data_IF_291612389484
#
_entry.id   IF_291612389484
#
_cell.length_a   1.000
_cell.length_b   1.000
_cell.length_c   1.000
_cell.angle_alpha   90.00
_cell.angle_beta   90.00
_cell.angle_gamma   90.00
#
_symmetry.space_group_name_H-M   'P 1'
#
loop_
_entity.id
_entity.type
_entity.pdbx_description
1 polymer ?
#
# COMPACT_ATOMS: atom_id res chain seq x y z
N UNK A 1 15.84 -10.94 -15.04
CA UNK A 1 14.75 -11.28 -13.72
C UNK A 1 14.07 -10.00 -13.08
N UNK A 2 14.60 -9.35 -12.44
CA UNK A 2 14.29 -8.12 -11.82
C UNK A 2 13.21 -6.99 -12.44
N UNK A 3 13.34 -6.55 -14.01
CA UNK A 3 12.42 -6.77 -14.95
C UNK A 3 11.13 -7.03 -15.09
N UNK A 4 11.16 -8.51 -15.05
CA UNK A 4 9.90 -9.12 -15.58
C UNK A 4 8.93 -9.52 -13.96
N UNK A 5 9.72 -9.42 -12.76
CA UNK A 5 8.91 -9.93 -11.50
C UNK A 5 8.25 -8.38 -11.31
N UNK A 6 8.97 -7.08 -11.56
CA UNK A 6 8.44 -5.76 -11.57
C UNK A 6 7.25 -5.66 -12.41
N UNK A 7 7.36 -6.33 -13.46
CA UNK A 7 5.97 -6.18 -14.19
C UNK A 7 5.05 -6.79 -14.33
N UNK A 8 5.39 -8.06 -13.97
CA UNK A 8 4.03 -8.21 -12.58
C UNK A 8 3.36 -7.92 -11.71
N UNK A 9 4.17 -7.62 -10.74
CA UNK A 9 4.05 -6.95 -9.64
C UNK A 9 4.66 -5.63 -8.97
N UNK A 10 3.40 -4.44 -8.83
CA UNK A 10 3.93 -3.07 -8.40
C UNK A 10 5.02 -3.28 -7.39
N UNK A 11 4.44 -3.77 -6.11
CA UNK A 11 5.51 -3.76 -4.74
C UNK A 11 6.90 -4.12 -5.45
N UNK A 12 7.05 -5.10 -6.28
CA UNK A 12 8.61 -6.05 -6.66
C UNK A 12 9.54 -4.56 -7.46
N UNK A 13 8.77 -3.56 -7.57
CA UNK A 13 9.40 -2.32 -8.41
C UNK A 13 10.52 -1.82 -7.69
N UNK A 14 10.69 -1.98 -6.57
CA UNK A 14 11.44 -1.81 -5.38
C UNK A 14 12.41 -1.94 -5.82
N UNK A 15 12.39 -3.71 -5.97
CA UNK A 15 13.97 -4.65 -6.30
C UNK A 15 14.56 -4.09 -7.45
N UNK A 16 13.68 -3.44 -8.11
CA UNK A 16 14.52 -3.24 -9.77
C UNK A 16 15.00 -1.76 -9.50
N UNK A 17 14.72 -0.83 -8.49
CA UNK A 17 15.39 0.21 -8.61
C UNK A 17 16.73 0.00 -8.85
N UNK A 18 17.47 -0.15 -7.58
CA UNK A 18 18.63 -0.67 -7.41
C UNK A 18 19.56 -0.95 -8.61
N UNK A 19 18.92 -1.75 -9.58
CA UNK A 19 19.76 -2.37 -10.43
C UNK A 19 19.36 -1.48 -11.66
N UNK A 20 18.43 -0.62 -11.31
CA UNK A 20 18.18 0.10 -12.55
C UNK A 20 19.13 1.54 -12.41
N UNK A 21 19.35 1.67 -11.06
CA UNK A 21 20.31 2.98 -10.85
C UNK A 21 21.76 2.38 -11.26
N UNK A 22 22.50 1.20 -10.76
CA UNK A 22 23.44 0.94 -11.39
C UNK A 22 23.63 1.33 -13.00
N UNK A 23 22.74 0.15 -13.19
CA UNK A 23 22.73 -0.31 -15.51
C UNK A 23 22.88 1.57 -16.09
N UNK A 24 21.88 2.41 -15.56
CA UNK A 24 21.83 3.96 -15.55
C UNK A 24 23.02 4.75 -15.53
N UNK A 25 23.69 4.49 -14.07
CA UNK A 25 24.97 5.33 -13.91
C UNK A 25 26.45 4.65 -14.71
N UNK A 26 26.35 3.55 -15.09
CA UNK A 26 26.97 3.04 -15.84
C UNK A 26 27.58 3.48 -16.87
N UNK A 27 26.28 3.80 -17.69
CA UNK A 27 25.87 4.19 -19.21
C UNK A 27 26.05 5.30 -19.50
N UNK A 28 25.51 6.45 -18.36
CA UNK A 28 25.97 7.48 -18.11
C UNK A 28 27.33 8.20 -17.88
N UNK A 29 28.18 7.57 -17.08
CA UNK A 29 29.62 7.24 -16.81
C UNK A 29 29.97 6.96 -18.07
N UNK A 30 30.08 6.52 -18.97
CA UNK A 30 30.27 5.98 -20.10
C UNK A 30 30.13 7.42 -20.99
N UNK A 31 29.02 7.08 -21.31
CA UNK A 31 28.27 8.91 -22.25
C UNK A 31 29.14 9.79 -22.12
N UNK A 32 29.66 10.05 -20.55
CA UNK A 32 30.12 11.07 -20.27
C UNK A 32 32.19 11.06 -20.60
N UNK A 33 32.48 10.09 -20.28
CA UNK A 33 33.91 9.89 -20.70
C UNK A 33 34.41 9.90 -22.03
N UNK A 34 33.28 9.29 -23.31
CA UNK A 34 33.42 9.69 -24.72
C UNK A 34 33.17 10.88 -25.20
N UNK A 35 31.96 11.56 -24.63
CA UNK A 35 31.71 12.97 -24.83
C UNK A 35 33.02 14.17 -24.32
N UNK A 36 33.92 14.02 -23.30
CA UNK A 36 34.77 14.46 -22.78
C UNK A 36 35.90 14.60 -23.50
N UNK A 37 36.39 13.28 -23.55
CA UNK A 37 37.37 12.64 -24.28
C UNK A 37 37.57 13.00 -26.06
N UNK A 38 35.85 13.42 -26.47
CA UNK A 38 36.59 13.61 -27.92
C UNK A 38 36.48 15.47 -27.69
N UNK A 39 36.08 16.16 -26.86
CA UNK A 39 36.24 17.47 -26.92
C UNK A 39 37.56 17.88 -26.36
N UNK A 40 38.03 16.88 -25.48
CA UNK A 40 39.43 17.44 -25.54
C UNK A 40 40.49 16.73 -26.73
N UNK A 41 40.02 15.88 -27.35
CA UNK A 41 40.88 15.27 -28.67
C UNK A 41 40.74 16.16 -29.41
N UNK A 42 39.66 16.83 -29.78
CA UNK A 42 39.40 17.86 -31.05
C UNK A 42 39.77 19.46 -30.62
N UNK A 43 39.81 19.58 -29.49
CA UNK A 43 40.36 21.24 -29.01
C UNK A 43 41.85 20.79 -28.55
N UNK A 44 42.50 19.79 -28.60
CA UNK A 44 44.39 19.23 -28.56
C UNK A 44 44.85 19.34 -30.03
N UNK A 45 43.97 18.92 -31.50
CA UNK A 45 43.70 19.01 -32.63
C UNK A 45 43.70 20.30 -33.00
N UNK A 46 42.98 21.36 -32.84
CA UNK A 46 42.89 22.54 -33.35
C UNK A 46 43.81 23.61 -32.56
N UNK A 47 44.63 23.28 -31.35
CA UNK A 47 45.66 24.01 -31.10
C UNK A 47 47.19 23.71 -31.52
N UNK A 48 47.51 22.06 -31.68
CA UNK A 48 48.62 21.88 -32.65
C UNK A 48 48.20 22.12 -33.86
N UNK A 49 47.19 22.07 -34.52
CA UNK A 49 47.29 22.97 -35.84
C UNK A 49 47.81 24.13 -36.03
N UNK A 50 47.73 25.69 -35.06
CA UNK A 50 48.01 26.55 -34.88
C UNK A 50 49.48 26.77 -34.88
N UNK A 51 50.58 25.64 -34.57
CA UNK A 51 52.06 25.84 -34.65
C UNK A 51 52.52 25.43 -35.51
N UNK A 52 51.75 24.33 -36.82
CA UNK A 52 52.38 24.07 -38.10
C UNK A 52 52.14 25.01 -39.40
N UNK A 53 51.64 26.53 -39.00
CA UNK A 53 51.77 26.93 -39.90
C UNK A 53 52.64 28.06 -40.06
N UNK A 54 53.61 28.55 -39.20
CA UNK A 54 54.53 29.37 -39.55
C UNK A 54 56.36 28.68 -39.99
N UNK A 55 56.31 27.48 -40.41
CA UNK A 55 57.80 27.38 -40.83
C UNK A 55 57.99 26.91 -42.66
N UNK A 56 57.68 27.22 -43.23
CA UNK A 56 58.14 26.93 -44.71
C UNK A 56 59.21 28.06 -45.57
N UNK A 57 60.26 28.00 -45.23
CA UNK A 57 61.54 28.70 -46.29
C UNK A 57 62.79 27.68 -45.33
N UNK A 58 63.37 26.84 -46.47
CA UNK A 58 63.78 26.73 -47.11
C UNK A 58 64.53 25.10 -47.77
N UNK A 59 64.47 25.22 -49.12
CA UNK A 59 65.59 24.18 -50.05
C UNK A 59 65.81 23.17 -49.96
N UNK A 60 65.43 22.22 -50.99
CA UNK A 60 65.75 20.54 -51.13
C UNK A 60 67.40 20.71 -51.72
N UNK A 61 68.21 19.89 -51.19
CA UNK A 61 68.65 18.26 -51.99
C UNK A 61 69.49 17.58 -51.14
N UNK A 62 69.45 16.13 -51.58
CA UNK A 62 70.37 14.95 -51.00
C UNK A 62 71.74 15.26 -51.63
N UNK A 63 72.33 13.64 -51.14
CA UNK A 63 72.44 12.93 -50.38
C UNK A 63 74.08 12.23 -50.31
N UNK A 64 74.26 11.39 -48.82
CA UNK A 64 74.80 10.23 -49.04
C UNK A 64 75.61 9.45 -47.63
N UNK A 65 75.84 8.50 -48.13
CA UNK A 65 75.96 7.62 -46.94
C UNK A 65 77.32 7.79 -46.19
N UNK A 66 77.51 7.72 -44.50
CA UNK A 66 78.73 6.21 -44.51
C UNK A 66 78.15 5.67 -43.28
N UNK A 67 78.55 4.73 -43.15
CA UNK A 67 78.83 3.37 -41.83
C UNK A 67 79.96 3.68 -40.37
N UNK A 68 79.83 2.86 -39.47
CA UNK A 68 80.55 2.54 -38.11
C UNK A 68 80.05 3.25 -36.77
N UNK A 69 79.44 2.33 -36.18
CA UNK A 69 79.92 1.23 -35.39
C UNK A 69 80.73 1.42 -33.68
N UNK A 70 81.18 1.08 -32.57
CA UNK A 70 81.02 1.22 -31.63
C UNK A 70 79.95 0.98 -30.02
N UNK A 71 79.83 -0.19 -29.92
CA UNK A 71 80.60 -1.15 -28.82
C UNK A 71 80.61 -0.41 -27.25
N UNK A 72 79.79 -0.63 -26.59
CA UNK A 72 80.17 -1.96 -25.46
C UNK A 72 80.97 -1.29 -24.09
N UNK A 73 80.25 -1.22 -22.82
CA UNK A 73 80.55 -2.26 -21.62
C UNK A 73 79.49 -1.26 -20.73
N UNK A 74 79.36 -1.62 -19.15
CA UNK A 74 79.72 -3.08 -18.80
C UNK A 74 78.50 -2.81 -17.36
N UNK A 75 78.22 -3.90 -16.53
CA UNK A 75 77.58 -3.41 -15.31
C UNK A 75 77.15 -4.93 -14.73
N UNK A 76 77.87 -5.87 -14.53
CA UNK A 76 77.45 -7.26 -14.09
C UNK A 76 77.36 -7.38 -12.35
N UNK A 77 76.60 -8.21 -11.98
CA UNK A 77 76.53 -8.91 -10.81
C UNK A 77 75.22 -9.18 -9.78
N UNK A 78 74.95 -10.33 -10.37
CA UNK A 78 75.35 -11.36 -9.71
C UNK A 78 74.97 -11.53 -8.07
N UNK A 79 73.52 -12.18 -7.59
CA UNK A 79 73.74 -13.10 -6.23
C UNK A 79 72.71 -14.29 -6.84
N UNK A 80 72.96 -15.40 -6.34
CA UNK A 80 72.21 -16.51 -6.59
C UNK A 80 71.77 -16.72 -4.90
N UNK A 81 70.35 -17.36 -5.01
CA UNK A 81 69.85 -18.63 -3.98
C UNK A 81 68.98 -19.23 -4.82
N UNK A 82 69.10 -20.74 -4.30
CA UNK A 82 68.43 -22.00 -5.38
C UNK A 82 67.83 -22.63 -4.00
N UNK A 83 66.91 -24.25 -4.47
CA UNK A 83 66.49 -24.36 -5.04
C UNK A 83 65.00 -25.10 -4.43
N UNK A 84 64.53 -25.40 -5.83
CA UNK A 84 63.96 -27.51 -6.02
C UNK A 84 62.30 -26.73 -5.84
N UNK A 85 61.53 -26.92 -6.59
CA UNK A 85 60.85 -28.59 -7.18
C UNK A 85 59.92 -28.39 -8.01
N UNK A 86 60.39 -29.98 -9.31
CA UNK A 86 59.43 -30.53 -9.88
C UNK A 86 58.06 -30.46 -10.37
N UNK A 87 57.56 -30.01 -11.69
CA UNK A 87 56.33 -30.64 -11.42
C UNK A 87 55.77 -30.05 -13.17
N UNK A 88 55.99 -30.53 -14.06
CA UNK A 88 54.98 -31.25 -15.64
C UNK A 88 54.83 -30.16 -16.68
N UNK A 89 54.94 -30.27 -17.69
CA UNK A 89 54.56 -30.01 -19.08
C UNK A 89 52.91 -29.83 -19.06
N UNK A 90 52.71 -29.19 -19.65
CA UNK A 90 51.28 -29.37 -20.44
C UNK A 90 51.33 -27.49 -21.31
N UNK A 91 51.65 -27.58 -22.93
CA UNK A 91 51.46 -26.86 -23.50
C UNK A 91 50.17 -25.76 -23.39
N UNK A 92 50.72 -24.28 -23.58
CA UNK A 92 49.81 -23.45 -23.33
C UNK A 92 50.48 -22.68 -24.96
N UNK A 93 48.98 -21.85 -25.66
CA UNK A 93 49.41 -21.56 -26.36
C UNK A 93 49.79 -19.86 -25.96
N UNK A 94 50.78 -18.73 -27.13
CA UNK A 94 50.79 -17.86 -26.72
C UNK A 94 50.08 -16.64 -26.28
N UNK A 95 49.25 -16.73 -25.15
CA UNK A 95 48.39 -15.13 -25.03
C UNK A 95 49.33 -13.76 -25.50
N UNK A 96 47.98 -13.63 -26.81
CA UNK A 96 48.64 -12.57 -27.49
C UNK A 96 47.88 -11.23 -26.19
N UNK A 97 49.05 -10.58 -25.80
CA UNK A 97 48.74 -9.38 -25.22
C UNK A 97 48.35 -8.03 -26.07
N UNK A 98 47.00 -7.81 -25.97
CA UNK A 98 46.79 -6.79 -26.52
C UNK A 98 47.24 -5.62 -26.96
N UNK A 99 48.33 -5.96 -28.15
CA UNK A 99 49.35 -4.04 -28.36
C UNK A 99 48.54 -2.96 -28.52
N UNK A 100 49.39 -2.30 -27.34
CA UNK A 100 48.62 -0.26 -27.19
C UNK A 100 48.31 0.19 -28.07
N UNK A 101 48.83 -0.51 -29.30
CA UNK A 101 47.87 -0.24 -30.43
C UNK A 101 46.89 -0.08 -30.87
N UNK A 102 45.91 -1.39 -30.88
CA UNK A 102 44.45 -1.78 -30.45
C UNK A 102 43.70 -0.71 -29.60
N UNK A 103 44.14 -0.53 -28.28
CA UNK A 103 43.42 0.55 -27.81
C UNK A 103 44.10 1.84 -28.38
N UNK A 104 45.01 2.66 -29.05
CA UNK A 104 44.84 3.79 -29.73
C UNK A 104 43.74 3.72 -31.08
N UNK A 105 43.60 2.53 -31.60
CA UNK A 105 42.93 1.95 -32.94
C UNK A 105 41.08 2.52 -32.54
N UNK A 106 41.34 1.98 -31.58
CA UNK A 106 39.58 2.17 -30.53
C UNK A 106 39.32 3.55 -30.13
N UNK A 107 40.52 4.23 -29.31
CA UNK A 107 40.13 5.51 -29.56
C UNK A 107 40.17 6.78 -30.61
N UNK A 108 40.43 6.50 -31.92
CA UNK A 108 40.37 7.02 -33.24
C UNK A 108 39.02 6.69 -33.31
N UNK A 109 38.46 5.84 -33.53
CA UNK A 109 36.99 5.34 -34.05
C UNK A 109 35.93 5.84 -33.36
N UNK A 110 36.03 6.67 -32.23
CA UNK A 110 35.35 6.91 -31.02
C UNK A 110 35.39 8.85 -30.75
N UNK A 111 35.33 9.42 -32.06
CA UNK A 111 35.27 10.89 -31.97
C UNK A 111 34.53 11.47 -32.71
N UNK A 112 33.24 12.55 -31.80
CA UNK A 112 32.20 12.90 -32.15
C UNK A 112 32.89 14.28 -32.68
N UNK A 113 32.25 14.47 -33.42
CA UNK A 113 32.47 16.14 -34.21
C UNK A 113 32.12 17.25 -33.04
N UNK A 114 33.03 18.18 -32.47
CA UNK A 114 33.34 18.86 -31.08
C UNK A 114 32.12 19.19 -31.06
N UNK A 115 31.24 20.07 -31.96
CA UNK A 115 29.27 20.73 -31.69
C UNK A 115 29.01 19.74 -31.42
N UNK A 116 29.02 18.41 -32.06
CA UNK A 116 28.31 17.41 -31.74
C UNK A 116 28.19 16.96 -30.00
N UNK A 117 29.27 16.87 -29.38
CA UNK A 117 30.18 16.54 -28.23
C UNK A 117 29.43 17.31 -27.31
N UNK A 118 29.64 18.42 -27.33
CA UNK A 118 29.78 19.48 -26.79
C UNK A 118 27.52 19.64 -26.40
N UNK A 119 27.06 19.79 -27.78
CA UNK A 119 25.67 19.61 -27.26
C UNK A 119 24.90 18.24 -26.48
N UNK A 120 26.08 17.06 -26.99
CA UNK A 120 25.54 15.78 -26.57
C UNK A 120 25.47 16.13 -24.89
N UNK A 121 26.58 16.68 -24.15
CA UNK A 121 27.26 16.56 -22.76
C UNK A 121 26.61 17.50 -22.07
N UNK A 122 25.50 19.20 -22.81
CA UNK A 122 24.80 19.77 -22.01
C UNK A 122 23.60 19.04 -22.19
N UNK A 123 22.91 18.24 -23.49
CA UNK A 123 21.26 17.98 -23.33
C UNK A 123 21.52 16.68 -22.26
N UNK A 124 22.79 16.11 -21.65
CA UNK A 124 22.93 15.15 -20.45
C UNK A 124 22.99 15.88 -19.12
N UNK A 125 23.46 16.98 -19.23
CA UNK A 125 23.28 17.69 -17.79
C UNK A 125 22.28 18.11 -17.45
N UNK A 126 21.43 18.47 -18.67
CA UNK A 126 19.93 19.18 -18.57
C UNK A 126 19.15 18.19 -18.19
N UNK A 127 18.85 16.79 -18.89
CA UNK A 127 18.59 15.44 -17.99
C UNK A 127 18.34 15.07 -16.80
N UNK A 128 20.07 15.31 -16.14
CA UNK A 128 20.29 15.09 -15.05
C UNK A 128 19.23 16.23 -14.25
N UNK A 129 19.89 17.42 -14.39
CA UNK A 129 18.69 18.52 -13.74
C UNK A 129 17.31 18.52 -13.27
N UNK A 130 16.56 17.85 -14.78
CA UNK A 130 14.81 17.38 -15.02
C UNK A 130 14.71 16.11 -14.13
N UNK A 131 15.76 15.16 -14.46
CA UNK A 131 15.31 13.81 -13.20
C UNK A 131 15.52 14.11 -12.09
N UNK A 132 16.57 15.23 -11.57
CA UNK A 132 16.26 15.64 -9.92
C UNK A 132 15.07 16.50 -9.43
N UNK A 133 14.82 17.17 -10.59
CA UNK A 133 13.35 17.93 -10.06
C UNK A 133 12.32 17.09 -9.99
N UNK A 134 12.17 16.12 -11.14
CA UNK A 134 10.84 14.97 -10.66
C UNK A 134 11.38 14.04 -9.87
N UNK A 135 11.97 14.03 -9.50
CA UNK A 135 12.19 12.81 -8.04
C UNK A 135 11.98 14.07 -7.34
N UNK A 136 12.26 15.49 -6.90
CA UNK A 136 11.82 16.09 -5.59
C UNK A 136 10.43 16.17 -5.50
N UNK A 137 9.67 16.59 -6.76
CA UNK A 137 8.30 16.58 -7.22
C UNK A 137 7.47 15.48 -6.46
N UNK A 138 8.05 14.09 -7.50
CA UNK A 138 7.37 13.17 -6.85
C UNK A 138 7.47 12.76 -5.37
N UNK A 139 8.63 12.69 -4.69
CA UNK A 139 8.81 12.67 -3.60
C UNK A 139 7.55 13.16 -2.63
N UNK A 140 7.70 14.89 -3.04
CA UNK A 140 6.63 15.34 -2.37
C UNK A 140 5.60 15.70 -2.26
N UNK A 141 5.30 15.28 -3.32
CA UNK A 141 3.74 15.08 -3.68
C UNK A 141 2.62 14.02 -3.98
N UNK A 142 3.77 12.91 -4.18
CA UNK A 142 3.09 11.44 -4.41
C UNK A 142 2.92 10.52 -3.78
N UNK A 143 4.40 10.89 -2.25
CA UNK A 143 4.97 10.27 -1.83
C UNK A 143 4.80 10.26 -0.40
N UNK A 144 5.07 11.93 -0.21
CA UNK A 144 4.89 12.54 1.37
C UNK A 144 3.36 12.37 2.04
N UNK A 145 2.55 11.35 2.08
CA UNK A 145 1.13 11.53 2.50
C UNK A 145 1.16 10.39 3.66
N UNK A 146 0.96 11.23 5.04
CA UNK A 146 0.58 10.32 5.59
C UNK A 146 -0.98 9.60 5.50
N UNK A 147 -1.05 8.29 6.21
CA UNK A 147 -2.36 7.58 6.27
C UNK A 147 -3.28 7.37 7.49
N UNK A 148 -2.74 8.43 8.34
CA UNK A 148 -3.65 8.51 9.73
C UNK A 148 -4.21 9.32 9.62
N UNK A 149 -3.04 10.75 9.54
CA UNK A 149 -4.08 12.02 9.64
C UNK A 149 -4.57 12.34 8.01
N UNK A 150 -5.43 12.14 7.76
CA UNK A 150 -5.99 12.91 6.69
C UNK A 150 -6.08 14.44 6.13
N UNK A 151 -5.71 14.67 4.90
CA UNK A 151 -5.49 16.03 4.55
C UNK A 151 -6.10 16.59 3.19
N UNK A 152 -7.22 17.23 3.21
CA UNK A 152 -7.94 17.55 2.05
C UNK A 152 -8.03 19.06 1.72
N UNK A 153 -7.60 19.54 0.38
CA UNK A 153 -7.93 21.26 -0.01
C UNK A 153 -9.11 20.85 -0.41
N UNK A 154 -9.69 22.14 0.13
CA UNK A 154 -11.34 22.80 -0.55
C UNK A 154 -10.80 24.14 -1.35
N UNK A 155 -11.90 24.76 -1.04
CA UNK A 155 -11.88 26.26 -1.70
C UNK A 155 -11.33 27.31 -0.36
N UNK A 156 -11.93 26.73 0.63
CA UNK A 156 -11.43 27.51 1.70
C UNK A 156 -10.09 27.12 2.79
N UNK A 157 -9.72 26.62 2.19
CA UNK A 157 -8.30 26.20 2.61
C UNK A 157 -7.80 24.63 3.27
N UNK A 158 -6.52 24.60 3.37
CA UNK A 158 -6.54 22.64 3.82
C UNK A 158 -7.17 22.68 5.22
N UNK A 159 -7.66 21.58 4.72
CA UNK A 159 -8.52 20.80 6.22
C UNK A 159 -7.90 19.49 6.74
N UNK A 160 -7.76 19.33 7.69
CA UNK A 160 -6.79 17.80 8.47
C UNK A 160 -7.72 17.46 9.06
N UNK A 161 -8.16 16.39 8.70
CA UNK A 161 -9.20 14.91 9.91
C UNK A 161 -7.84 14.35 10.34
N UNK A 162 -8.35 14.06 11.84
CA UNK A 162 -7.19 13.35 12.78
C UNK A 162 -8.33 12.32 13.42
N UNK A 163 -9.86 11.99 12.51
CA UNK A 163 -10.56 11.32 13.50
C UNK A 163 -10.29 9.93 13.72
N UNK A 164 -9.39 9.47 13.47
CA UNK A 164 -8.67 7.77 13.23
C UNK A 164 -7.50 8.05 15.06
N UNK A 165 -7.06 9.07 15.12
CA UNK A 165 -6.21 9.89 16.46
C UNK A 165 -7.32 9.54 17.60
N UNK A 166 -7.69 10.44 17.25
CA UNK A 166 -9.45 10.87 18.05
C UNK A 166 -10.05 9.42 18.80
N UNK A 167 -10.50 8.84 17.38
CA UNK A 167 -11.02 7.48 18.04
C UNK A 167 -10.13 6.03 18.93
N UNK A 168 -9.07 6.32 18.30
CA UNK A 168 -7.82 5.37 19.29
C UNK A 168 -7.97 6.07 20.70
N UNK A 169 -7.76 7.22 20.69
CA UNK A 169 -7.46 7.69 22.22
C UNK A 169 -8.74 7.88 23.12
N UNK A 170 -9.64 7.96 22.70
CA UNK A 170 -11.32 7.62 22.91
C UNK A 170 -11.15 6.00 23.42
N UNK A 171 -10.76 5.27 22.57
CA UNK A 171 -10.74 3.71 22.64
C UNK A 171 -9.56 3.21 24.02
N UNK A 172 -8.63 3.73 23.87
CA UNK A 172 -7.13 3.83 25.13
C UNK A 172 -7.50 4.78 26.68
N UNK A 173 -8.53 5.52 26.93
CA UNK A 173 -8.89 6.31 27.83
C UNK A 173 -10.19 5.93 28.64
N UNK A 174 -11.22 5.27 28.06
CA UNK A 174 -12.55 5.24 28.02
C UNK A 174 -12.75 3.51 27.54
N UNK A 175 -11.92 2.42 27.74
CA UNK A 175 -12.48 1.13 28.14
C UNK A 175 -11.31 0.22 29.13
N UNK A 176 -11.76 -0.95 29.34
CA UNK A 176 -10.54 -2.04 29.90
C UNK A 176 -9.69 -1.88 29.06
N UNK A 177 -7.87 -2.57 29.85
CA UNK A 177 -7.18 -2.81 28.92
C UNK A 177 -7.32 -3.84 28.31
N UNK A 178 -8.05 -5.25 28.81
CA UNK A 178 -8.33 -6.52 28.55
C UNK A 178 -9.09 -6.48 27.97
N UNK A 179 -10.05 -5.22 27.60
CA UNK A 179 -11.27 -4.90 26.47
C UNK A 179 -11.02 -5.40 24.70
N UNK A 180 -11.62 -6.49 24.58
CA UNK A 180 -11.46 -6.89 23.09
C UNK A 180 -12.43 -5.97 21.84
N UNK A 181 -11.48 -5.13 21.14
CA UNK A 181 -11.71 -4.77 19.82
C UNK A 181 -11.36 -5.56 18.53
N UNK A 182 -12.78 -5.68 17.94
CA UNK A 182 -13.09 -6.08 16.47
C UNK A 182 -13.20 -5.26 15.39
N UNK A 183 -12.33 -5.14 14.46
CA UNK A 183 -12.39 -4.35 13.40
C UNK A 183 -11.81 -4.90 12.34
N UNK A 184 -12.25 -4.41 11.28
CA UNK A 184 -11.39 -5.44 9.93
C UNK A 184 -9.86 -5.45 9.76
N UNK A 185 -9.41 -6.07 9.61
CA UNK A 185 -7.51 -6.51 9.35
C UNK A 185 -6.71 -5.73 9.54
N UNK A 186 -6.53 -4.55 8.06
CA UNK A 186 -6.29 -4.08 7.86
C UNK A 186 -6.11 -2.97 9.26
N UNK A 187 -6.58 -2.53 10.47
CA UNK A 187 -6.81 -1.73 11.52
C UNK A 187 -6.20 -2.21 12.16
N UNK A 188 -5.58 -3.58 12.72
CA UNK A 188 -5.28 -4.32 13.89
C UNK A 188 -4.15 -3.71 14.10
N UNK A 189 -3.10 -3.65 13.53
CA UNK A 189 -1.70 -2.75 14.07
C UNK A 189 -1.98 -1.61 14.57
N UNK A 190 -2.69 -0.76 13.90
CA UNK A 190 -3.18 0.39 14.54
C UNK A 190 -3.60 0.79 15.92
N UNK A 191 -4.91 -0.18 15.62
CA UNK A 191 -5.89 0.02 17.22
C UNK A 191 -4.80 -0.78 18.46
N UNK A 192 -3.66 -2.09 17.91
CA UNK A 192 -2.96 -2.24 18.99
C UNK A 192 -1.73 -1.34 19.17
N UNK A 193 -0.90 -0.91 18.04
CA UNK A 193 -0.77 0.30 18.46
C UNK A 193 -0.83 1.97 19.18
N UNK A 194 -1.85 1.81 18.62
CA UNK A 194 -2.72 3.27 19.32
C UNK A 194 -3.07 3.53 20.35
N UNK A 195 -4.34 2.17 19.88
CA UNK A 195 -5.39 2.17 21.16
C UNK A 195 -4.71 1.26 22.40
N UNK A 196 -3.79 1.20 22.53
CA UNK A 196 -3.18 -0.34 23.28
C UNK A 196 -4.41 -1.65 23.55
N UNK A 197 -5.33 -1.94 22.98
CA UNK A 197 -6.21 -2.89 23.14
C UNK A 197 -6.06 -4.21 22.25
N UNK A 198 -6.34 -5.21 22.60
CA UNK A 198 -6.57 -6.37 22.51
C UNK A 198 -7.52 -6.70 20.99
N UNK A 199 -6.82 -7.19 19.73
CA UNK A 199 -7.45 -7.22 19.19
C UNK A 199 -7.90 -8.82 18.43
N UNK A 200 -9.15 -8.56 17.67
CA UNK A 200 -9.35 -10.21 17.20
C UNK A 200 -8.77 -10.88 15.95
N UNK A 201 -8.66 -9.67 15.20
CA UNK A 201 -8.06 -10.19 13.51
C UNK A 201 -6.38 -9.04 13.14
N UNK A 202 -5.54 -9.01 12.79
CA UNK A 202 -4.73 -8.02 12.54
C UNK A 202 -4.51 -8.51 10.92
N UNK A 203 -2.99 -7.44 10.44
CA UNK A 203 -2.82 -7.62 9.44
C UNK A 203 -1.68 -8.27 8.74
N UNK A 204 -1.20 -9.52 9.53
CA UNK A 204 -0.32 -10.30 9.62
C UNK A 204 -1.36 -11.78 8.28
N UNK A 205 -2.40 -11.65 8.65
CA UNK A 205 -3.52 -12.48 7.98
C UNK A 205 -2.55 -14.20 8.17
N UNK A 206 -1.93 -14.89 8.66
CA UNK A 206 -1.99 -16.00 9.18
C UNK A 206 -3.08 -17.23 9.16
N UNK A 207 -4.07 -16.02 9.70
CA UNK A 207 -5.14 -17.16 10.13
C UNK A 207 -6.58 -16.68 8.97
N UNK A 208 -6.41 -17.51 8.27
CA UNK A 208 -7.60 -17.36 6.98
C UNK A 208 -9.02 -17.22 7.81
N UNK A 209 -9.28 -18.72 8.79
CA UNK A 209 -10.68 -19.01 9.24
C UNK A 209 -11.00 -17.74 10.66
N UNK A 210 -9.84 -17.51 10.91
CA UNK A 210 -10.37 -16.64 11.71
C UNK A 210 -10.84 -14.69 11.11
N UNK A 211 -10.66 -14.39 10.00
CA UNK A 211 -10.45 -13.28 9.56
C UNK A 211 -11.94 -13.68 8.94
N UNK A 212 -12.42 -14.91 8.45
CA UNK A 212 -13.08 -15.24 8.14
C UNK A 212 -14.43 -15.43 8.78
N UNK A 213 -14.08 -15.80 10.20
CA UNK A 213 -14.91 -15.16 11.41
C UNK A 213 -15.69 -13.92 11.58
N UNK A 214 -14.88 -12.76 11.22
CA UNK A 214 -15.07 -11.35 11.37
C UNK A 214 -15.75 -11.07 10.37
N UNK A 215 -15.40 -11.49 9.02
CA UNK A 215 -16.07 -11.21 7.78
C UNK A 215 -17.41 -11.58 7.68
N UNK A 216 -17.67 -12.75 7.98
CA UNK A 216 -18.93 -13.63 8.39
C UNK A 216 -19.91 -13.02 9.32
N UNK A 217 -19.40 -12.52 10.69
CA UNK A 217 -19.97 -11.15 11.49
C UNK A 217 -20.36 -9.70 10.98
N UNK A 218 -19.75 -9.69 10.25
CA UNK A 218 -19.63 -8.11 9.81
C UNK A 218 -20.79 -7.90 8.55
N UNK A 219 -20.77 -9.39 7.60
CA UNK A 219 -21.73 -9.47 6.70
C UNK A 219 -23.41 -9.90 6.94
N UNK A 220 -22.80 -10.47 8.28
CA UNK A 220 -24.42 -11.54 9.06
C UNK A 220 -25.61 -10.41 9.37
N UNK A 221 -26.81 -10.77 9.32
CA UNK A 221 -27.64 -10.04 10.20
C UNK A 221 -27.08 -9.83 11.89
N UNK A 222 -27.76 -8.50 12.37
CA UNK A 222 -27.23 -8.18 13.71
C UNK A 222 -27.31 -9.05 14.79
N UNK A 223 -28.14 -10.04 14.81
CA UNK A 223 -28.04 -10.98 15.87
C UNK A 223 -27.20 -12.41 15.45
N UNK A 224 -27.18 -12.47 14.80
CA UNK A 224 -25.77 -13.57 14.33
C UNK A 224 -24.58 -12.88 14.65
N UNK A 225 -24.24 -11.68 14.14
CA UNK A 225 -23.07 -11.15 14.37
C UNK A 225 -22.84 -10.77 15.98
N UNK A 226 -23.91 -10.94 16.85
CA UNK A 226 -23.72 -10.54 18.01
C UNK A 226 -23.33 -11.93 18.86
N UNK A 227 -23.99 -13.07 18.11
CA UNK A 227 -23.48 -14.38 18.53
C UNK A 227 -22.18 -14.77 18.70
N UNK A 228 -21.47 -14.76 17.12
CA UNK A 228 -20.42 -14.60 16.73
C UNK A 228 -19.09 -14.06 17.76
N UNK A 229 -19.82 -12.36 17.72
CA UNK A 229 -18.83 -11.68 18.69
C UNK A 229 -18.85 -12.02 20.53
N UNK A 230 -19.99 -12.15 20.21
CA UNK A 230 -19.98 -12.39 21.77
C UNK A 230 -19.38 -14.34 22.55
N UNK A 231 -19.24 -15.05 21.49
CA UNK A 231 -18.44 -16.27 21.65
C UNK A 231 -17.31 -15.82 21.47
N UNK A 232 -16.88 -14.84 20.67
CA UNK A 232 -15.44 -14.53 20.72
C UNK A 232 -14.69 -13.76 21.65
N UNK A 233 -15.74 -13.05 22.79
CA UNK A 233 -15.76 -12.18 24.02
C UNK A 233 -15.29 -10.77 23.51
N UNK A 234 -15.49 -10.15 22.61
CA UNK A 234 -15.51 -9.16 21.70
C UNK A 234 -15.99 -8.12 22.82
N UNK A 235 -15.69 -6.64 23.09
CA UNK A 235 -16.65 -5.71 23.72
C UNK A 235 -17.10 -5.14 22.54
N UNK A 236 -16.08 -4.02 22.68
CA UNK A 236 -16.26 -3.38 20.89
C UNK A 236 -16.26 -3.36 19.64
N UNK A 237 -16.99 -2.83 18.92
CA UNK A 237 -16.66 -2.79 17.19
C UNK A 237 -16.71 -1.50 16.56
N UNK A 238 -15.08 -1.98 15.98
CA UNK A 238 -14.84 -0.30 15.57
C UNK A 238 -14.91 -0.36 13.87
N UNK A 239 -15.50 0.24 13.03
CA UNK A 239 -16.16 0.55 11.74
C UNK A 239 -15.89 1.88 11.37
N UNK A 240 -15.14 1.92 10.12
CA UNK A 240 -14.60 2.88 9.73
C UNK A 240 -15.67 3.49 8.43
N UNK A 241 -16.55 4.44 8.19
CA UNK A 241 -17.32 5.07 7.48
C UNK A 241 -17.31 6.48 7.27
N UNK A 242 -16.76 6.79 5.63
CA UNK A 242 -16.73 7.56 5.01
C UNK A 242 -17.71 8.43 4.31
N UNK A 243 -18.80 8.38 4.57
CA UNK A 243 -20.04 8.86 3.89
C UNK A 243 -20.22 10.13 4.12
N UNK A 244 -19.67 10.81 5.04
CA UNK A 244 -20.09 11.90 5.92
C UNK A 244 -19.18 12.95 4.67
N UNK A 245 -17.83 13.02 4.40
CA UNK A 245 -16.95 13.58 4.33
C UNK A 245 -16.10 13.16 2.60
N UNK A 246 -16.69 12.11 1.95
CA UNK A 246 -16.43 11.53 0.81
C UNK A 246 -15.04 10.33 0.89
N UNK A 247 -14.17 10.01 1.95
CA UNK A 247 -13.66 9.23 2.20
C UNK A 247 -13.43 7.33 1.59
N UNK A 248 -13.37 7.52 0.45
CA UNK A 248 -13.67 6.17 -0.21
C UNK A 248 -12.71 4.43 -0.11
N UNK A 249 -11.91 5.14 1.44
CA UNK A 249 -11.50 3.80 1.55
C UNK A 249 -11.74 3.43 2.89
N UNK A 250 -12.99 3.41 3.16
CA UNK A 250 -14.13 2.60 4.09
C UNK A 250 -14.35 1.64 4.08
N UNK A 251 -14.89 1.22 4.93
CA UNK A 251 -15.32 -0.42 5.23
C UNK A 251 -16.59 -1.09 4.46
N UNK A 252 -17.35 -0.07 3.82
CA UNK A 252 -18.54 -0.27 3.08
C UNK A 252 -18.03 -0.57 1.54
N UNK A 253 -17.10 -0.08 1.05
CA UNK A 253 -16.13 -0.23 -0.23
C UNK A 253 -15.26 -1.25 -0.07
N UNK A 254 -14.60 -1.92 1.20
CA UNK A 254 -14.12 -3.11 1.42
C UNK A 254 -15.25 -3.83 1.52
N UNK A 255 -16.53 -3.79 1.73
CA UNK A 255 -17.32 -4.91 1.91
C UNK A 255 -17.58 -6.40 1.15
N UNK A 256 -17.54 -6.21 0.27
CA UNK A 256 -17.09 -7.18 -0.58
C UNK A 256 -16.64 -8.10 -0.02
N UNK A 257 -15.24 -7.80 -0.11
CA UNK A 257 -13.97 -8.54 -0.04
C UNK A 257 -14.48 -9.65 2.08
N UNK A 258 -15.01 -8.80 2.99
CA UNK A 258 -15.65 -9.49 3.57
C UNK A 258 -16.18 -10.45 3.65
N UNK A 259 -17.47 -10.42 2.55
CA UNK A 259 -19.23 -11.12 1.91
C UNK A 259 -18.02 -12.51 1.14
N UNK A 260 -16.62 -12.39 0.77
CA UNK A 260 -15.68 -13.44 -0.27
C UNK A 260 -14.85 -13.88 0.87
N UNK A 261 -14.59 -13.43 1.60
CA UNK A 261 -13.57 -14.26 2.77
C UNK A 261 -14.56 -15.02 3.44
N UNK A 262 -15.57 -14.78 4.13
CA UNK A 262 -16.38 -15.35 4.96
C UNK A 262 -17.29 -16.17 4.27
N UNK A 263 -17.50 -15.82 3.27
CA UNK A 263 -18.15 -17.51 2.28
C UNK A 263 -17.78 -18.08 1.62
N UNK A 264 -15.89 -18.13 1.66
CA UNK A 264 -14.96 -19.12 1.10
C UNK A 264 -15.17 -20.31 2.41
N UNK A 265 -14.94 -19.60 3.47
CA UNK A 265 -14.94 -20.47 4.65
C UNK A 265 -16.35 -21.09 4.92
N UNK A 266 -17.03 -19.95 5.12
CA UNK A 266 -18.58 -20.21 5.65
C UNK A 266 -19.89 -20.17 4.13
N UNK A 267 -20.02 -21.36 3.78
CA UNK A 267 -20.95 -21.31 2.56
C UNK A 267 -22.65 -20.36 3.09
N UNK A 268 -22.95 -20.54 4.06
CA UNK A 268 -23.96 -19.96 4.26
C UNK A 268 -24.16 -18.15 4.27
N UNK A 269 -23.12 -17.59 3.54
CA UNK A 269 -22.56 -16.28 3.38
C UNK A 269 -22.87 -16.34 1.71
N UNK A 270 -23.60 -15.83 1.02
CA UNK A 270 -23.19 -15.71 -0.35
C UNK A 270 -23.09 -14.91 -1.19
N UNK A 271 -22.38 -14.11 -1.89
CA UNK A 271 -21.96 -12.45 -2.13
C UNK A 271 -23.17 -12.42 -3.14
N UNK A 272 -23.68 -13.20 -3.74
CA UNK A 272 -25.16 -12.87 -4.95
C UNK A 272 -25.98 -12.53 -4.01
N UNK A 273 -26.41 -12.78 -2.76
CA UNK A 273 -26.74 -12.04 -2.21
C UNK A 273 -27.19 -10.82 -1.75
N UNK A 274 -26.03 -10.18 -1.71
CA UNK A 274 -25.69 -8.86 -1.91
C UNK A 274 -25.83 -8.00 -2.87
N UNK A 275 -25.89 -8.93 -3.80
CA UNK A 275 -25.77 -8.20 -5.26
C UNK A 275 -27.40 -7.99 -6.18
N UNK A 276 -27.70 -7.28 -6.60
CA UNK A 276 -29.03 -6.38 -7.21
C UNK A 276 -28.77 -6.41 -8.83
N UNK A 277 -28.93 -7.64 -9.46
CA UNK A 277 -28.60 -7.71 -10.60
C UNK A 277 -27.36 -8.08 -10.96
N UNK A 278 -26.51 -8.17 -10.44
CA UNK A 278 -24.95 -8.20 -10.60
C UNK A 278 -24.26 -6.61 -9.75
N UNK A 279 -25.38 -5.60 -9.47
CA UNK A 279 -24.85 -4.53 -8.83
C UNK A 279 -24.89 -4.23 -7.73
N UNK A 280 -23.73 -3.83 -7.14
CA UNK A 280 -23.17 -3.57 -5.51
C UNK A 280 -24.07 -2.02 -5.20
N UNK A 281 -25.11 -2.09 -4.17
CA UNK A 281 -25.86 -0.98 -4.11
C UNK A 281 -25.87 -0.79 -2.74
N UNK A 282 -26.47 0.37 -2.29
CA UNK A 282 -26.77 0.65 -0.97
C UNK A 282 -27.92 1.74 -0.54
N UNK A 283 -28.61 2.22 -2.19
CA UNK A 283 -30.19 2.58 -2.20
C UNK A 283 -31.22 2.04 -1.59
N UNK A 284 -31.96 2.33 -2.12
CA UNK A 284 -33.50 1.93 -1.68
C UNK A 284 -33.40 0.63 -2.78
N UNK A 285 -32.91 0.13 -4.02
CA UNK A 285 -32.95 -0.71 -4.67
C UNK A 285 -31.98 -2.26 -3.89
N UNK A 286 -31.41 -1.68 -2.85
CA UNK A 286 -30.07 -2.79 -2.80
C UNK A 286 -31.43 -4.02 -2.18
N UNK A 287 -30.58 -5.01 -1.94
CA UNK A 287 -30.92 -6.20 -1.44
C UNK A 287 -31.60 -6.41 -0.01
N UNK A 288 -32.58 -6.92 0.27
CA UNK A 288 -32.82 -7.24 1.62
C UNK A 288 -31.49 -7.47 2.63
N UNK A 289 -31.07 -8.42 2.27
CA UNK A 289 -29.82 -8.88 2.64
C UNK A 289 -28.63 -7.54 2.90
N UNK A 290 -28.02 -6.60 2.11
CA UNK A 290 -27.41 -5.51 2.00
C UNK A 290 -27.85 -4.63 2.95
N UNK A 291 -29.27 -4.38 3.29
CA UNK A 291 -29.42 -3.89 3.89
C UNK A 291 -29.91 -3.88 5.12
N UNK A 292 -30.01 -5.30 5.70
CA UNK A 292 -30.16 -6.04 6.86
C UNK A 292 -28.60 -6.63 7.48
N UNK A 293 -27.45 -6.34 6.88
CA UNK A 293 -26.46 -6.82 7.51
C UNK A 293 -25.65 -5.59 8.72
N UNK A 294 -25.06 -6.29 9.10
CA UNK A 294 -24.38 -5.89 10.43
C UNK A 294 -23.42 -4.57 10.07
N UNK A 295 -22.79 -4.16 9.29
CA UNK A 295 -21.99 -3.61 8.71
C UNK A 295 -22.66 -2.43 7.89
N UNK A 296 -23.93 -2.04 7.31
CA UNK A 296 -25.07 -1.66 6.86
C UNK A 296 -25.50 -0.74 7.97
N UNK A 297 -25.73 -1.67 9.10
CA UNK A 297 -26.62 -1.09 10.08
C UNK A 297 -25.50 0.01 11.30
N UNK A 298 -24.32 -0.50 11.42
CA UNK A 298 -23.33 0.02 11.91
C UNK A 298 -22.56 1.31 11.54
N UNK A 299 -22.34 1.24 10.14
CA UNK A 299 -22.51 2.48 9.05
C UNK A 299 -23.40 3.40 9.01
N UNK A 300 -24.53 3.38 8.78
CA UNK A 300 -25.05 4.47 8.74
C UNK A 300 -25.95 4.66 9.75
N UNK A 301 -26.30 4.05 10.80
CA UNK A 301 -27.27 4.31 11.70
C UNK A 301 -27.11 5.52 12.47
N UNK A 302 -28.97 6.52 12.65
CA UNK A 302 -28.58 7.20 12.91
C UNK A 302 -28.00 8.47 11.67
N UNK A 303 -27.59 8.16 10.53
CA UNK A 303 -27.05 9.23 9.44
C UNK A 303 -27.96 9.77 8.94
N UNK A 304 -29.26 9.64 8.26
CA UNK A 304 -30.25 10.53 8.41
C UNK A 304 -30.09 11.72 9.15
N UNK A 305 -29.70 11.79 10.48
CA UNK A 305 -29.86 12.99 11.48
C UNK A 305 -28.72 13.49 10.63
N UNK A 306 -27.63 13.75 10.07
CA UNK A 306 -26.65 14.50 10.08
C UNK A 306 -27.31 15.78 9.01
N UNK A 307 -28.00 15.53 8.12
CA UNK A 307 -28.50 16.38 6.40
C UNK A 307 -29.72 16.06 6.42
N UNK A 308 -30.65 15.36 7.13
CA UNK A 308 -31.85 14.61 6.77
C UNK A 308 -32.72 13.68 5.62
N UNK A 309 -31.88 13.50 4.96
CA UNK A 309 -31.75 12.89 3.78
C UNK A 309 -30.79 11.47 3.89
N UNK A 310 -29.69 11.40 4.48
CA UNK A 310 -28.44 10.14 4.56
C UNK A 310 -28.22 9.96 3.04
N UNK A 311 -27.88 11.00 2.83
CA UNK A 311 -27.00 11.15 1.52
C UNK A 311 -25.18 10.91 1.65
N UNK A 312 -25.20 9.92 1.37
CA UNK A 312 -23.42 8.96 0.92
C UNK A 312 -22.47 10.29 -0.47
N UNK A 313 -21.58 10.84 0.11
CA UNK A 313 -20.88 11.62 -0.89
C UNK A 313 -19.74 10.48 -1.47
N UNK A 314 -19.60 9.09 -0.87
CA UNK A 314 -18.89 8.31 -1.38
C UNK A 314 -19.56 7.34 -2.58
N UNK A 315 -20.99 7.02 -2.44
CA UNK A 315 -21.13 6.20 -2.94
C UNK A 315 -22.60 7.50 -4.16
N UNK A 316 -22.27 8.12 -3.57
CA UNK A 316 -23.18 9.53 -4.46
C UNK A 316 -25.25 8.82 -4.45
N UNK A 317 -25.46 8.30 -3.35
CA UNK A 317 -26.28 7.95 -3.24
C UNK A 317 -27.08 8.14 -2.04
N UNK A 318 -28.53 7.90 -1.95
CA UNK A 318 -29.44 8.32 -0.96
C UNK A 318 -29.43 6.95 -0.35
N UNK A 319 -28.92 6.81 1.30
CA UNK A 319 -29.43 5.98 1.60
C UNK A 319 -30.62 5.09 2.03
N UNK A 320 -30.58 3.47 1.30
CA UNK A 320 -31.94 2.65 1.21
C UNK A 320 -32.86 2.63 2.54
N UNK A 321 -32.20 2.32 3.51
CA UNK A 321 -32.75 1.90 4.83
C UNK A 321 -32.59 3.24 5.59
N UNK A 322 -33.65 4.23 6.07
CA UNK A 322 -33.24 5.38 6.86
C UNK A 322 -33.16 5.15 8.13
N UNK A 323 -34.43 4.77 8.50
CA UNK A 323 -34.26 4.46 10.42
C UNK A 323 -34.40 2.90 10.30
N UNK A 324 -33.93 2.56 11.43
CA UNK A 324 -33.77 1.40 12.25
C UNK A 324 -32.79 1.82 14.00
N UNK A 325 -33.33 0.57 14.72
CA UNK A 325 -32.56 0.74 15.96
C UNK A 325 -31.80 -0.56 16.08
N UNK A 326 -30.45 -0.24 16.37
CA UNK A 326 -29.75 -1.42 17.46
C UNK A 326 -30.36 -2.21 18.43
N UNK A 327 -30.57 -3.52 18.64
CA UNK A 327 -30.90 -4.28 19.29
C UNK A 327 -29.76 -4.77 20.19
N UNK A 328 -28.42 -4.90 19.93
CA UNK A 328 -27.42 -5.63 20.04
C UNK A 328 -26.43 -5.21 20.49
N UNK A 329 -26.43 -3.89 19.75
CA UNK A 329 -25.18 -3.26 19.95
C UNK A 329 -25.83 -1.66 20.31
N UNK A 330 -24.53 -1.02 21.01
CA UNK A 330 -25.41 0.37 21.33
C UNK A 330 -23.91 1.56 20.47
N UNK A 331 -24.30 2.45 19.90
CA UNK A 331 -22.93 3.33 19.62
C UNK A 331 -22.53 3.92 21.13
N UNK A 332 -21.50 4.11 21.20
CA UNK A 332 -20.75 4.63 22.14
C UNK A 332 -19.42 6.16 22.00
N UNK A 333 -18.97 5.85 20.74
CA UNK A 333 -17.84 6.80 20.16
C UNK A 333 -18.72 6.90 18.83
N UNK A 334 -18.39 8.39 18.14
CA UNK A 334 -18.16 8.57 16.67
C UNK A 334 -17.99 10.02 16.47
N UNK A 335 -16.63 9.88 15.48
CA UNK A 335 -15.90 11.09 15.74
C UNK A 335 -16.36 11.85 15.01
N UNK A 336 -15.84 13.01 15.22
CA UNK A 336 -15.72 14.65 15.10
C UNK A 336 -16.79 14.40 13.42
N UNK A 337 -16.00 13.82 12.60
CA UNK A 337 -16.44 13.73 11.11
C UNK A 337 -16.99 12.20 10.87
N UNK A 338 -17.62 11.31 11.46
CA UNK A 338 -18.10 10.39 11.78
C UNK A 338 -17.46 9.49 10.95
N UNK A 339 -15.86 9.07 10.70
CA UNK A 339 -15.24 8.41 10.06
C UNK A 339 -14.95 7.23 10.70
N UNK A 340 -14.52 7.28 11.56
CA UNK A 340 -14.78 6.34 13.16
C UNK A 340 -15.66 5.98 13.70
N UNK A 341 -16.65 5.19 13.66
CA UNK A 341 -17.36 4.52 14.58
C UNK A 341 -17.39 3.45 15.50
N UNK A 342 -17.51 3.79 16.84
CA UNK A 342 -17.51 2.67 18.03
C UNK A 342 -18.10 2.06 18.43
N UNK A 343 -18.97 0.91 18.58
CA UNK A 343 -20.24 0.43 19.35
C UNK A 343 -19.61 -0.74 20.10
N UNK A 344 -20.04 -0.89 21.13
CA UNK A 344 -20.04 -1.77 22.67
C UNK A 344 -21.23 -2.99 22.32
N UNK A 345 -21.07 -4.26 22.31
CA UNK A 345 -21.95 -5.19 22.60
C UNK A 345 -22.43 -5.09 23.98
N UNK A 346 -23.73 -5.07 23.26
CA UNK A 346 -24.97 -5.06 24.24
C UNK A 346 -24.61 -6.83 25.21
N UNK A 347 -24.78 -6.79 26.42
CA UNK A 347 -24.85 -7.97 27.49
C UNK A 347 -26.10 -8.76 27.23
N UNK A 348 -25.69 -10.25 27.48
CA UNK A 348 -27.42 -11.18 27.19
C UNK A 348 -28.57 -10.37 28.14
N UNK A 349 -29.37 -10.43 27.87
CA UNK A 349 -30.58 -9.96 28.44
C UNK A 349 -30.59 -11.45 29.60
N UNK A 350 -30.71 -11.05 30.98
CA UNK A 350 -30.56 -11.80 31.35
C UNK A 350 -31.83 -12.32 32.33
N UNK A 351 -32.65 -12.46 31.35
CA UNK A 351 -34.26 -12.43 31.34
C UNK A 351 -35.00 -13.83 30.27
N UNK A 352 -35.35 -15.07 30.62
CA UNK A 352 -36.01 -16.09 29.74
C UNK A 352 -37.91 -14.98 30.27
N UNK A 353 -37.95 -14.31 29.46
CA UNK A 353 -39.24 -13.82 29.60
C UNK A 353 -40.10 -14.55 29.02
N UNK A 354 -40.63 -15.81 29.84
CA UNK A 354 -41.47 -16.56 29.52
C UNK A 354 -42.36 -16.08 29.09
N UNK A 355 -43.53 -16.75 28.22
CA UNK A 355 -44.17 -15.93 27.92
C UNK A 355 -45.39 -16.40 28.89
N UNK A 356 -45.52 -16.17 29.98
CA UNK A 356 -46.71 -16.41 30.66
C UNK A 356 -47.86 -16.09 29.97
N UNK A 357 -48.00 -17.37 29.59
CA UNK A 357 -49.56 -17.14 29.01
C UNK A 357 -50.39 -17.11 30.54
N UNK A 358 -51.22 -16.01 30.14
CA UNK A 358 -52.32 -15.56 30.94
C UNK A 358 -53.20 -16.29 30.83
N UNK A 359 -53.74 -17.83 31.75
CA UNK A 359 -54.54 -18.62 31.86
C UNK A 359 -55.09 -17.60 32.41
N UNK A 360 -56.47 -17.27 31.89
CA UNK A 360 -57.60 -16.79 32.52
C UNK A 360 -58.19 -18.24 33.12
N UNK A 361 -58.24 -17.93 34.69
CA UNK A 361 -59.25 -19.04 34.81
C UNK A 361 -60.21 -18.11 35.19
N UNK A 362 -61.03 -19.31 34.39
CA UNK A 362 -62.67 -19.18 34.29
C UNK A 362 -63.36 -19.62 35.81
N UNK A 363 -63.41 -18.19 36.83
CA UNK A 363 -64.12 -18.44 37.60
C UNK A 363 -65.91 -18.66 36.71
N UNK A 364 -66.11 -19.43 37.20
CA UNK A 364 -68.08 -19.83 36.73
C UNK A 364 -68.33 -18.95 38.19
N UNK A 365 -68.64 -17.82 38.50
CA UNK A 365 -70.03 -17.47 39.23
C UNK A 365 -71.07 -17.75 38.11
N UNK A 366 -71.53 -19.24 38.62
CA UNK A 366 -73.06 -19.21 38.39
C UNK A 366 -73.87 -19.70 39.60
N UNK A 367 -74.58 -18.69 40.37
CA UNK A 367 -75.72 -18.65 41.25
C UNK A 367 -76.67 -17.68 40.61
N UNK A 368 -77.70 -18.51 39.94
CA UNK A 368 -78.82 -17.75 39.56
C UNK A 368 -79.57 -18.03 40.51
N UNK A 369 -80.27 -16.87 41.43
CA UNK A 369 -81.45 -16.82 42.13
C UNK A 369 -82.69 -16.68 41.83
N UNK A 370 -83.21 -18.22 42.05
CA UNK A 370 -84.39 -18.53 42.19
C UNK A 370 -85.31 -18.42 43.74
N UNK A 371 -86.43 -18.01 43.36
CA UNK A 371 -86.96 -17.99 44.89
C UNK A 371 -87.91 -18.99 44.75
N UNK A 372 -87.94 -19.98 45.94
CA UNK A 372 -88.89 -20.75 45.92
C UNK A 372 -89.29 -20.31 47.79
N UNK A 373 -90.63 -21.52 47.39
CA UNK A 373 -91.91 -21.06 48.50
C UNK A 373 -91.68 -22.00 49.43
N UNK A 374 -92.26 -21.82 50.37
CA UNK A 374 -92.82 -21.92 51.81
C UNK A 374 -92.39 -23.07 52.50
N UNK A 375 -91.97 -24.00 53.05
CA UNK A 375 -92.29 -25.26 53.53
C UNK A 375 -93.60 -25.48 54.23
N UNK A 376 -94.17 -26.89 53.96
CA UNK A 376 -95.40 -27.32 54.68
C UNK A 376 -94.19 -28.63 55.79
N UNK A 377 -94.04 -28.66 57.08
CA UNK A 377 -94.29 -29.50 57.73
C UNK A 377 -92.77 -28.98 58.15
N UNK A 378 -92.69 -28.76 59.96
CA UNK A 378 -91.77 -28.71 61.15
C UNK A 378 -90.56 -27.35 60.24
#
# INVERSE_FOLDING_TARGET
MSVYFSGVMVRLMLVLAPAACIMSGIALSQAFDVFTASIKYQLGRSANSKDDAEDNTSTNNAPKDDSSSGKTDKGEEVAKERPSKKGKKKEREPADKPSVKSKILKKRALVLPLEASIVALLLLIMLGAFYVIHCVWAAAEAYSAPSIVLTSQSRDGLHVFDDFRESYAWLSHNTDVDDKVASWWDYGYQTTAMANRTVIVDNNTWNNTHIATVGTAMSSPEKAAWEIFNSLDVKYVLVVFGGLIGYPSDDINKFLWMVRIGGGVFPHIKEADYLRDGNYRIDSEATPTMLNCLMYKLSYYRFVETDGKGYDRVRRTEIGKKNFKLTHFEEVFTSHHWMVRIYKLKPQKNRIRGRAKKLKLKTSSGLDSKPAKKNPWI
#
